data_IF_013049678502
#
_entry.id   IF_013049678502
#
_cell.length_a   1.000
_cell.length_b   1.000
_cell.length_c   1.000
_cell.angle_alpha   90.00
_cell.angle_beta   90.00
_cell.angle_gamma   90.00
#
_symmetry.space_group_name_H-M   'P 1'
#
loop_
_entity.id
_entity.type
_entity.pdbx_description
1 polymer ?
#
# COMPACT_ATOMS: atom_id res chain seq x y z
N UNK A 1 -9.02 9.53 -0.60
CA UNK A 1 -8.77 8.13 0.34
C UNK A 1 -7.58 7.69 -0.32
N UNK A 2 -6.81 7.08 0.22
CA UNK A 2 -5.33 6.15 -0.05
C UNK A 2 -5.44 5.35 0.95
N UNK A 3 -5.48 3.79 -0.07
CA UNK A 3 -5.47 2.51 0.48
C UNK A 3 -4.54 1.64 0.30
N UNK A 4 -3.29 1.68 1.28
CA UNK A 4 -2.26 0.58 1.46
C UNK A 4 -2.52 -0.62 1.38
N UNK A 5 -2.05 -2.06 0.39
CA UNK A 5 -2.21 -3.15 -0.10
C UNK A 5 -1.34 -3.59 1.69
N UNK A 6 -1.93 -4.62 1.46
CA UNK A 6 -0.92 -5.49 2.81
C UNK A 6 0.03 -6.16 2.31
N UNK A 7 1.09 -4.99 3.06
CA UNK A 7 2.27 -5.46 2.48
C UNK A 7 3.44 -6.61 3.31
N UNK A 8 3.07 -7.01 3.89
CA UNK A 8 3.24 -8.37 5.09
C UNK A 8 1.67 -9.70 5.29
N UNK A 9 2.56 -10.72 5.45
CA UNK A 9 1.67 -11.99 5.53
C UNK A 9 2.03 -13.06 6.48
N UNK A 10 1.43 -12.54 7.80
CA UNK A 10 0.99 -13.81 8.31
C UNK A 10 -0.02 -14.23 8.73
N UNK A 11 -0.22 -15.42 7.95
CA UNK A 11 -1.56 -16.34 7.33
C UNK A 11 -1.91 -16.70 6.05
N UNK A 12 -2.89 -18.01 6.41
CA UNK A 12 -3.33 -18.27 4.91
C UNK A 12 -3.97 -17.23 3.92
N UNK A 13 -4.64 -16.14 3.98
CA UNK A 13 -5.35 -15.42 3.41
C UNK A 13 -4.82 -14.00 3.13
N UNK A 14 -3.71 -14.38 3.19
CA UNK A 14 -2.76 -12.76 2.65
C UNK A 14 -2.95 -12.31 1.16
N UNK A 15 -3.02 -13.18 0.35
CA UNK A 15 -2.99 -13.29 -1.11
C UNK A 15 -4.77 -12.62 -1.69
N UNK A 16 -5.80 -13.12 -0.79
CA UNK A 16 -7.19 -13.24 -0.86
C UNK A 16 -7.41 -11.81 -0.29
N UNK A 17 -6.88 -11.80 0.68
CA UNK A 17 -6.83 -9.85 1.00
C UNK A 17 -6.64 -9.17 -0.10
N UNK A 18 -5.07 -9.05 -0.14
CA UNK A 18 -4.72 -8.11 -1.28
C UNK A 18 -5.37 -7.86 -2.66
N UNK A 19 -5.63 -9.17 -3.26
CA UNK A 19 -6.73 -9.23 -4.49
C UNK A 19 -8.14 -8.18 -4.11
N UNK A 20 -8.40 -8.46 -3.03
CA UNK A 20 -9.32 -8.14 -2.33
C UNK A 20 -9.50 -6.21 -2.53
N UNK A 21 -8.78 -5.61 -1.78
CA UNK A 21 -7.37 -4.23 -1.85
C UNK A 21 -7.56 -4.36 -3.42
N UNK A 22 -6.88 -4.74 -3.84
CA UNK A 22 -6.28 -4.57 -5.48
C UNK A 22 -7.58 -4.41 -6.59
N UNK A 23 -8.50 -4.70 -6.20
CA UNK A 23 -9.86 -4.84 -7.03
C UNK A 23 -10.85 -3.85 -6.34
N UNK A 24 -11.14 -3.03 -5.24
CA UNK A 24 -11.47 -1.84 -4.97
C UNK A 24 -11.09 -0.58 -6.20
N UNK A 25 -12.43 -0.16 -6.82
CA UNK A 25 -12.45 0.32 -8.16
C UNK A 25 -13.90 1.56 -7.57
N UNK A 26 -13.32 2.85 -7.03
CA UNK A 26 -13.85 3.78 -6.23
C UNK A 26 -12.93 5.26 -7.16
N UNK A 27 -13.87 5.88 -7.39
CA UNK A 27 -13.38 7.36 -7.94
C UNK A 27 -12.43 8.05 -7.10
N UNK A 28 -12.79 8.19 -6.13
CA UNK A 28 -11.61 8.93 -4.65
C UNK A 28 -10.88 8.37 -4.23
N UNK A 29 -10.84 6.82 -4.45
CA UNK A 29 -9.72 5.63 -3.95
C UNK A 29 -8.72 5.38 -4.82
N UNK A 30 -7.52 5.79 -4.23
CA UNK A 30 -6.13 5.30 -4.55
C UNK A 30 -5.76 4.12 -4.03
N UNK A 31 -5.23 2.91 -4.92
CA UNK A 31 -4.58 1.92 -3.97
C UNK A 31 -2.70 2.40 -4.43
N UNK A 32 -1.95 1.57 -3.06
CA UNK A 32 -0.80 1.99 -2.77
C UNK A 32 -0.49 0.45 -2.57
N UNK A 33 0.29 -0.36 -3.67
CA UNK A 33 1.09 -1.60 -3.07
C UNK A 33 2.11 -1.65 -2.63
N UNK A 34 2.30 -1.77 -0.57
CA UNK A 34 3.70 -2.23 0.08
C UNK A 34 4.14 -3.03 -0.19
N UNK A 35 3.97 -4.45 -1.09
CA UNK A 35 4.20 -5.52 -1.42
C UNK A 35 6.15 -5.48 -1.37
N UNK A 36 6.96 -6.71 -0.78
CA UNK A 36 8.07 -6.58 -1.36
C UNK A 36 8.68 -5.38 -0.27
N UNK A 37 8.19 -4.25 0.12
CA UNK A 37 9.05 -3.40 0.98
C UNK A 37 9.79 -4.38 2.27
N UNK A 38 10.75 -4.01 2.66
CA UNK A 38 11.38 -4.37 3.41
C UNK A 38 10.67 -4.58 5.04
N UNK A 39 10.60 -5.78 5.48
CA UNK A 39 9.72 -6.11 7.03
C UNK A 39 10.86 -5.81 7.81
N UNK A 40 10.41 -5.59 9.40
CA UNK A 40 11.57 -5.95 10.79
C UNK A 40 11.21 -7.13 11.14
N UNK A 41 12.38 -7.75 12.40
CA UNK A 41 12.37 -8.85 12.44
C UNK A 41 10.85 -9.15 13.21
N UNK A 42 10.61 -10.79 13.03
CA UNK A 42 9.53 -11.13 12.91
C UNK A 42 8.61 -10.42 11.54
N UNK A 43 8.60 -10.41 10.34
CA UNK A 43 8.10 -10.18 9.11
C UNK A 43 6.61 -10.15 8.86
N UNK A 44 6.44 -9.14 10.25
CA UNK A 44 5.06 -9.03 10.37
C UNK A 44 5.06 -6.91 9.97
N UNK A 45 5.81 -6.47 10.77
CA UNK A 45 5.64 -4.66 10.73
C UNK A 45 6.84 -4.61 9.11
N UNK A 46 6.53 -3.59 8.98
CA UNK A 46 7.28 -2.84 7.72
C UNK A 46 8.65 -2.08 8.69
N UNK A 47 9.95 -2.41 8.32
CA UNK A 47 10.68 -1.53 8.56
C UNK A 47 10.55 0.00 8.94
N UNK A 48 11.52 1.01 9.49
CA UNK A 48 11.86 2.33 9.39
C UNK A 48 11.88 2.70 7.93
N UNK A 49 12.86 1.99 7.46
CA UNK A 49 13.48 2.84 5.83
C UNK A 49 12.55 2.04 4.86
N UNK A 50 11.51 0.91 5.43
CA UNK A 50 10.38 0.45 4.08
C UNK A 50 8.80 1.81 4.52
N UNK A 51 9.01 2.24 6.05
CA UNK A 51 7.97 3.23 6.16
C UNK A 51 7.90 4.24 5.45
N UNK A 52 9.68 5.40 5.75
CA UNK A 52 9.91 6.22 4.86
C UNK A 52 9.51 5.85 3.43
N UNK A 53 9.67 4.83 2.69
CA UNK A 53 9.24 4.16 1.28
C UNK A 53 8.41 4.68 1.39
N UNK A 54 7.28 4.19 2.20
CA UNK A 54 5.78 4.14 1.65
C UNK A 54 5.44 5.45 1.91
N UNK A 55 6.11 6.01 2.84
CA UNK A 55 5.12 7.03 3.00
C UNK A 55 5.49 8.71 1.50
N UNK A 56 6.85 8.30 0.85
CA UNK A 56 6.96 8.99 -0.69
C UNK A 56 6.07 8.09 -1.54
N UNK A 57 5.54 6.81 -1.64
CA UNK A 57 4.39 6.29 -2.55
C UNK A 57 3.32 7.02 -1.99
N UNK A 58 3.06 6.89 -0.63
CA UNK A 58 1.58 8.06 -0.68
C UNK A 58 1.74 9.25 -1.02
N UNK A 59 2.72 10.19 -0.62
CA UNK A 59 2.24 12.03 -1.28
C UNK A 59 2.77 11.68 -2.79
N UNK A 60 3.48 10.65 -3.31
CA UNK A 60 3.26 10.43 -5.08
C UNK A 60 1.77 9.91 -5.33
N UNK A 61 1.21 9.39 -4.49
CA UNK A 61 -0.23 8.82 -4.85
C UNK A 61 -1.03 10.35 -5.02
N UNK A 62 -0.91 11.08 -4.23
CA UNK A 62 -1.93 11.67 -3.67
C UNK A 62 -1.52 13.38 -4.39
N UNK A 63 -0.45 13.11 -4.85
CA UNK A 63 0.02 14.72 -5.90
C UNK A 63 -0.54 14.51 -7.06
N UNK A 64 0.04 13.22 -7.72
CA UNK A 64 -0.97 12.75 -9.25
C UNK A 64 -2.19 12.65 -9.07
N UNK A 65 -2.76 12.09 -7.96
CA UNK A 65 -4.20 12.80 -8.06
C UNK A 65 -4.56 14.15 -8.27
N UNK A 66 -3.93 14.99 -7.67
CA UNK A 66 -4.37 16.32 -8.03
C UNK A 66 -4.13 16.95 -9.02
N UNK A 67 -3.33 16.23 -9.75
CA UNK A 67 -2.95 16.96 -11.64
C UNK A 67 -3.89 16.04 -12.24
N UNK A 68 -4.21 14.58 -11.75
CA UNK A 68 -5.13 13.86 -12.89
C UNK A 68 -7.09 14.67 -13.00
N UNK A 69 -6.68 15.79 -11.64
CA UNK A 69 -8.55 16.16 -11.76
C UNK A 69 -7.99 17.53 -12.84
N UNK A 70 -7.30 18.26 -13.68
CA UNK A 70 -6.91 18.61 -14.65
C UNK A 70 -7.11 18.53 -16.21
#
# INVERSE_FOLDING_TARGET
MIQVGLASGLGQYTEVVREAQKGIKLRNVRFVDANGLPLQDGHLHLSTQAQVQLGHMLAQSYLNYGTSQH
#
